data_IF_724857135268
#
_entry.id   IF_724857135268
#
_cell.length_a   1.000
_cell.length_b   1.000
_cell.length_c   1.000
_cell.angle_alpha   90.00
_cell.angle_beta   90.00
_cell.angle_gamma   90.00
#
_symmetry.space_group_name_H-M   'P 1'
#
loop_
_entity.id
_entity.type
_entity.pdbx_description
1 polymer ?
#
# COMPACT_ATOMS: atom_id res chain seq x y z
N UNK A 1 13.77 -0.42 -6.37
CA UNK A 1 13.12 -0.96 -7.06
C UNK A 1 14.02 -1.47 -8.12
N UNK A 2 14.09 -3.18 -8.32
CA UNK A 2 14.93 -3.47 -9.37
C UNK A 2 14.39 -4.70 -9.36
N UNK A 3 12.51 -4.78 -9.21
CA UNK A 3 12.06 -5.74 -9.96
C UNK A 3 11.97 -5.83 -11.82
N UNK A 4 12.65 -5.32 -12.43
CA UNK A 4 12.82 -5.57 -13.91
C UNK A 4 13.59 -6.77 -14.76
N UNK A 5 13.81 -6.92 -14.02
CA UNK A 5 15.05 -8.11 -14.58
C UNK A 5 14.07 -9.81 -15.11
N UNK A 6 12.48 -10.07 -14.37
CA UNK A 6 12.25 -11.10 -14.50
C UNK A 6 11.06 -10.92 -15.42
N UNK A 7 10.83 -11.22 -16.88
CA UNK A 7 10.12 -10.95 -17.93
C UNK A 7 8.25 -11.20 -17.40
N UNK A 8 7.45 -10.68 -17.78
CA UNK A 8 6.13 -11.34 -17.65
C UNK A 8 5.59 -12.29 -17.75
N UNK A 9 6.05 -12.98 -18.78
CA UNK A 9 6.05 -14.92 -19.48
C UNK A 9 6.59 -15.79 -18.30
N UNK A 10 7.62 -15.37 -17.53
CA UNK A 10 8.00 -15.90 -16.60
C UNK A 10 7.32 -15.77 -15.27
N UNK A 11 6.50 -14.99 -14.99
CA UNK A 11 5.46 -14.92 -13.76
C UNK A 11 4.43 -15.73 -14.34
N UNK A 12 4.03 -15.55 -15.64
CA UNK A 12 2.77 -16.31 -16.07
C UNK A 12 2.60 -17.71 -16.02
N UNK A 13 4.44 -17.98 -16.59
CA UNK A 13 4.81 -19.76 -16.00
C UNK A 13 4.68 -20.32 -14.66
N UNK A 14 4.99 -19.58 -13.72
CA UNK A 14 5.87 -19.53 -12.09
C UNK A 14 3.59 -19.87 -12.09
N UNK A 15 3.25 -18.99 -12.32
CA UNK A 15 1.60 -18.75 -11.72
C UNK A 15 0.39 -20.43 -12.75
N UNK A 16 0.86 -20.61 -13.67
CA UNK A 16 0.35 -21.77 -14.68
C UNK A 16 0.62 -22.85 -13.89
N UNK A 17 2.06 -23.36 -13.27
CA UNK A 17 2.71 -24.26 -12.44
C UNK A 17 1.83 -24.24 -11.03
N UNK A 18 2.02 -23.53 -10.21
CA UNK A 18 1.27 -23.15 -9.04
C UNK A 18 -0.19 -23.67 -9.13
N UNK A 19 -0.72 -23.07 -10.11
CA UNK A 19 -1.75 -23.46 -10.74
C UNK A 19 -2.58 -24.93 -10.79
N UNK A 20 -1.66 -25.55 -11.33
CA UNK A 20 -1.37 -26.95 -11.54
C UNK A 20 -1.03 -27.96 -10.51
N UNK A 21 -1.01 -27.14 -9.09
CA UNK A 21 -0.41 -27.70 -8.04
C UNK A 21 1.16 -28.53 -8.08
N UNK A 22 1.65 -28.24 -9.37
CA UNK A 22 3.05 -28.72 -9.21
C UNK A 22 3.90 -27.67 -8.41
N UNK A 23 3.86 -27.11 -7.26
CA UNK A 23 3.83 -26.43 -6.71
C UNK A 23 3.57 -25.77 -5.51
N UNK A 24 3.67 -26.15 -4.38
CA UNK A 24 3.05 -26.52 -2.99
C UNK A 24 3.49 -24.81 -2.30
N UNK A 25 4.11 -24.31 -2.39
CA UNK A 25 4.36 -22.90 -2.19
C UNK A 25 4.86 -21.84 -2.78
N UNK A 26 4.11 -20.83 -2.93
CA UNK A 26 4.47 -19.24 -3.66
C UNK A 26 5.25 -18.38 -3.00
N UNK A 27 5.89 -17.70 -3.06
CA UNK A 27 6.70 -16.64 -2.43
C UNK A 27 6.92 -15.55 -3.51
N UNK A 28 6.39 -14.22 -3.28
CA UNK A 28 6.60 -13.36 -4.00
C UNK A 28 5.89 -11.66 -3.53
N UNK A 29 6.30 -10.59 -4.12
CA UNK A 29 6.23 -9.49 -3.82
C UNK A 29 4.60 -9.28 -4.43
N UNK A 30 4.12 -8.09 -3.92
CA UNK A 30 2.53 -7.92 -4.63
C UNK A 30 1.77 -8.37 -6.29
N UNK A 31 3.51 -7.87 -6.64
CA UNK A 31 3.58 -8.22 -8.57
C UNK A 31 3.39 -9.67 -9.05
N UNK A 32 4.15 -10.48 -7.73
CA UNK A 32 3.59 -12.38 -8.25
C UNK A 32 2.51 -12.26 -8.00
N UNK A 33 1.52 -11.92 -6.91
CA UNK A 33 0.55 -11.98 -6.66
C UNK A 33 -0.75 -11.57 -7.30
N UNK A 34 -0.66 -10.79 -8.05
CA UNK A 34 -1.55 -10.22 -8.94
C UNK A 34 -2.34 -10.76 -9.75
N UNK A 35 -3.31 -11.58 -9.86
CA UNK A 35 -3.81 -12.28 -11.09
C UNK A 35 -3.32 -13.77 -10.52
N UNK A 36 -3.13 -13.99 -9.34
CA UNK A 36 -2.98 -15.72 -9.02
C UNK A 36 -4.13 -16.56 -8.77
N UNK A 37 -4.89 -17.27 -9.32
CA UNK A 37 -5.63 -18.17 -9.12
C UNK A 37 -6.00 -18.91 -7.56
N UNK A 38 -6.34 -18.17 -6.72
CA UNK A 38 -6.92 -18.82 -5.26
C UNK A 38 -7.39 -19.99 -5.06
N UNK A 39 -7.80 -20.51 -6.08
CA UNK A 39 -8.73 -21.82 -5.92
C UNK A 39 -8.20 -22.69 -5.03
N UNK A 40 -7.40 -23.69 -5.18
CA UNK A 40 -6.37 -24.29 -4.65
C UNK A 40 -5.70 -24.06 -3.78
N UNK A 41 -5.70 -22.51 -3.18
CA UNK A 41 -4.88 -22.06 -2.06
C UNK A 41 -5.34 -22.49 -0.52
N UNK A 42 -4.89 -22.93 0.20
CA UNK A 42 -5.15 -23.10 1.80
C UNK A 42 -4.97 -22.11 2.84
N UNK A 43 -3.89 -21.26 2.47
CA UNK A 43 -3.28 -20.46 3.59
C UNK A 43 -2.53 -19.56 2.95
N UNK A 44 -2.77 -17.99 3.22
CA UNK A 44 -1.94 -16.68 2.91
C UNK A 44 -1.14 -16.51 4.04
N UNK A 45 0.05 -16.37 4.01
CA UNK A 45 1.00 -15.21 4.54
C UNK A 45 1.46 -14.32 4.25
N UNK A 46 1.20 -13.33 5.26
CA UNK A 46 1.29 -12.05 4.21
C UNK A 46 2.66 -11.36 5.67
N UNK A 47 3.92 -10.98 5.17
CA UNK A 47 5.21 -11.26 5.85
C UNK A 47 5.05 -9.59 5.99
N UNK A 48 5.50 -8.82 6.81
CA UNK A 48 5.46 -7.88 6.97
C UNK A 48 4.99 -7.16 7.09
N UNK A 49 3.77 -6.49 7.22
CA UNK A 49 2.59 -5.82 6.77
C UNK A 49 2.96 -4.47 7.72
N UNK A 50 3.76 -3.91 7.98
CA UNK A 50 4.39 -2.85 8.79
C UNK A 50 5.26 -1.91 7.88
N UNK A 51 5.73 -2.34 6.88
CA UNK A 51 6.61 -2.02 5.61
C UNK A 51 5.29 -0.84 4.93
N UNK A 52 4.69 -1.31 4.85
CA UNK A 52 3.58 -0.82 4.00
C UNK A 52 3.06 0.46 4.92
N UNK A 53 2.48 -0.06 5.77
CA UNK A 53 2.11 0.70 7.25
C UNK A 53 2.93 2.28 7.67
N UNK A 54 4.34 1.93 7.89
CA UNK A 54 4.93 2.80 7.99
C UNK A 54 5.83 3.62 6.77
N UNK A 55 5.32 3.60 5.92
CA UNK A 55 5.70 4.69 4.58
C UNK A 55 5.22 5.84 4.97
N UNK A 56 6.27 6.86 4.96
CA UNK A 56 6.06 8.39 4.93
C UNK A 56 5.13 9.12 4.47
N UNK A 57 4.17 8.51 3.89
CA UNK A 57 2.54 8.94 2.98
C UNK A 57 1.57 8.83 3.91
N UNK A 58 1.00 10.21 4.16
CA UNK A 58 -0.71 9.63 5.07
C UNK A 58 -1.63 8.88 4.33
N UNK A 59 -0.95 8.03 3.44
CA UNK A 59 -1.69 7.42 2.50
C UNK A 59 -1.71 5.80 2.92
N UNK A 60 -0.66 5.71 3.68
CA UNK A 60 -0.12 4.20 3.71
C UNK A 60 -1.17 3.36 4.57
N UNK A 61 -1.28 3.88 5.54
CA UNK A 61 -2.96 3.01 6.00
C UNK A 61 -4.23 2.97 5.27
N UNK A 62 -4.77 3.73 4.26
CA UNK A 62 -5.29 3.37 2.94
C UNK A 62 -4.65 2.50 2.03
N UNK A 63 -3.49 2.69 1.50
CA UNK A 63 -2.89 1.46 0.65
C UNK A 63 -2.98 0.28 1.10
N UNK A 64 -2.41 -0.09 1.93
CA UNK A 64 -2.28 -1.28 2.87
C UNK A 64 -3.60 -2.27 2.94
N UNK A 65 -4.62 -1.21 3.59
CA UNK A 65 -5.74 -1.59 4.15
C UNK A 65 -6.37 -2.23 2.46
N UNK A 66 -6.18 -1.50 1.61
CA UNK A 66 -7.30 -1.56 0.03
C UNK A 66 -6.15 -3.25 -0.80
N UNK A 67 -4.79 -3.17 -0.67
CA UNK A 67 -3.60 -4.45 -0.82
C UNK A 67 -4.35 -5.65 -0.17
N UNK A 68 -4.21 -5.60 0.85
CA UNK A 68 -4.74 -6.66 1.59
C UNK A 68 -6.00 -7.03 1.63
N UNK A 69 -6.77 -5.74 1.57
CA UNK A 69 -8.63 -6.53 1.64
C UNK A 69 -8.31 -7.28 0.51
N UNK A 70 -8.22 -6.27 -0.81
CA UNK A 70 -8.23 -7.41 -1.72
C UNK A 70 -7.69 -8.86 -1.98
N UNK A 71 -6.54 -8.85 -1.60
CA UNK A 71 -5.60 -10.48 -1.09
C UNK A 71 -6.93 -11.01 -0.71
N UNK A 72 -7.39 -10.89 0.20
CA UNK A 72 -8.03 -11.49 1.66
C UNK A 72 -9.35 -11.68 0.99
N UNK A 73 -9.82 -10.84 -0.19
CA UNK A 73 -11.35 -10.94 -0.61
C UNK A 73 -11.72 -11.88 -1.78
N UNK A 74 -10.25 -12.06 -2.95
CA UNK A 74 -10.00 -12.98 -3.96
C UNK A 74 -9.96 -14.47 -3.15
N UNK A 75 -9.56 -14.54 -1.96
CA UNK A 75 -9.56 -15.98 -1.18
C UNK A 75 -10.79 -16.42 -0.38
N UNK A 76 -11.76 -15.24 -0.12
CA UNK A 76 -12.84 -15.71 0.83
C UNK A 76 -13.89 -16.50 0.19
N UNK A 77 -13.99 -16.27 -1.57
CA UNK A 77 -15.04 -16.84 -2.49
C UNK A 77 -15.45 -18.33 -2.54
N UNK A 78 -14.77 -18.72 -1.14
CA UNK A 78 -14.58 -20.54 -1.78
C UNK A 78 -14.60 -21.53 -0.44
N UNK A 79 -15.38 -22.19 -0.71
CA UNK A 79 -16.16 -23.46 0.27
C UNK A 79 -15.57 -24.06 1.43
N UNK A 80 -13.84 -23.76 1.26
CA UNK A 80 -13.53 -24.23 2.35
C UNK A 80 -12.56 -23.66 3.14
N UNK A 81 -11.71 -24.51 4.27
CA UNK A 81 -11.52 -23.53 5.09
C UNK A 81 -10.35 -23.33 4.89
N UNK A 82 -10.21 -22.01 4.71
CA UNK A 82 -8.64 -21.09 4.29
C UNK A 82 -8.37 -19.79 5.33
N UNK A 83 -7.16 -20.37 5.73
CA UNK A 83 -6.70 -19.68 6.58
C UNK A 83 -5.69 -18.35 6.25
N UNK A 84 -5.82 -17.28 7.08
CA UNK A 84 -4.76 -15.57 6.55
C UNK A 84 -3.97 -15.63 7.85
N UNK A 85 -2.70 -15.58 7.88
CA UNK A 85 -1.66 -14.91 8.96
C UNK A 85 -1.39 -13.66 8.50
N UNK A 86 -1.38 -13.00 8.92
CA UNK A 86 -0.47 -11.30 8.88
C UNK A 86 0.73 -11.11 9.97
N UNK A 87 1.28 -11.28 9.60
CA UNK A 87 2.54 -10.83 10.31
C UNK A 87 2.90 -9.86 10.31
N UNK A 88 2.82 -8.51 11.52
CA UNK A 88 2.98 -7.22 11.90
C UNK A 88 3.28 -7.44 13.27
N UNK A 89 4.11 -6.07 13.78
CA UNK A 89 4.88 -5.72 14.94
C UNK A 89 3.72 -5.06 15.90
N UNK A 90 2.77 -4.66 15.04
CA UNK A 90 1.52 -3.52 15.77
C UNK A 90 -0.01 -3.78 15.36
N UNK A 91 -0.21 -5.36 16.06
CA UNK A 91 -1.44 -5.75 15.69
C UNK A 91 -2.77 -5.20 16.13
N UNK A 92 -2.60 -3.74 17.01
CA UNK A 92 -3.42 -2.99 17.37
C UNK A 92 -4.05 -1.85 15.89
N UNK A 93 -3.09 -1.85 15.56
CA UNK A 93 -3.51 -0.84 14.77
C UNK A 93 -4.40 -0.99 13.43
N UNK A 94 -5.02 0.17 13.73
CA UNK A 94 -6.64 0.42 13.08
C UNK A 94 -6.88 -0.51 11.89
N UNK A 95 -6.10 -0.15 11.25
CA UNK A 95 -5.59 -1.28 9.44
C UNK A 95 -5.71 -2.50 9.96
N UNK A 96 -5.08 -3.24 10.54
CA UNK A 96 -5.06 -4.47 10.98
C UNK A 96 -5.78 -5.13 11.79
N UNK A 97 -6.66 -4.16 12.68
CA UNK A 97 -8.09 -4.89 13.23
C UNK A 97 -9.05 -4.84 12.46
N UNK A 98 -9.14 -3.89 11.43
CA UNK A 98 -10.51 -3.65 10.55
C UNK A 98 -10.26 -4.93 9.31
N UNK A 99 -9.24 -5.24 8.70
CA UNK A 99 -8.53 -6.26 7.89
C UNK A 99 -9.33 -8.06 8.41
N UNK A 100 -8.67 -8.05 9.81
CA UNK A 100 -9.68 -9.05 10.77
C UNK A 100 -10.75 -9.83 9.83
N UNK A 101 -11.79 -8.52 10.39
CA UNK A 101 -13.25 -8.42 10.12
C UNK A 101 -13.43 -8.32 9.08
N UNK A 102 -12.57 -7.71 7.90
CA UNK A 102 -12.99 -7.29 6.35
C UNK A 102 -13.68 -5.83 6.69
N UNK A 103 -13.54 -5.03 8.01
CA UNK A 103 -14.43 -3.96 8.12
C UNK A 103 -14.24 -2.50 7.87
N UNK A 104 -14.30 -2.50 6.33
CA UNK A 104 -13.93 -0.86 5.64
C UNK A 104 -15.05 0.05 6.67
N UNK A 105 -16.00 -0.30 7.03
CA UNK A 105 -17.08 1.17 7.42
C UNK A 105 -16.11 1.66 8.98
N UNK A 106 -15.44 0.44 9.55
CA UNK A 106 -14.64 0.60 10.64
C UNK A 106 -13.05 1.32 10.70
N UNK A 107 -12.51 0.81 9.81
CA UNK A 107 -11.36 1.46 8.79
C UNK A 107 -11.58 3.04 8.50
N UNK A 108 -12.39 3.25 7.97
CA UNK A 108 -12.97 4.68 7.22
C UNK A 108 -12.95 5.61 8.23
N UNK A 109 -14.25 4.79 9.28
CA UNK A 109 -14.37 5.54 10.58
C UNK A 109 -13.15 6.54 11.17
N UNK A 110 -11.82 5.75 11.32
CA UNK A 110 -10.81 5.40 11.99
C UNK A 110 -9.40 6.70 11.21
N UNK A 111 -9.91 6.11 9.99
CA UNK A 111 -8.82 7.01 9.07
C UNK A 111 -9.20 8.34 8.92
N UNK A 112 -10.84 8.54 8.41
CA UNK A 112 -11.23 9.84 8.46
C UNK A 112 -10.92 10.86 9.56
N UNK A 113 -11.29 10.11 10.78
CA UNK A 113 -10.77 11.21 12.02
C UNK A 113 -9.47 11.49 11.97
N UNK A 114 -8.56 10.63 12.10
CA UNK A 114 -6.81 10.64 11.83
C UNK A 114 -6.16 12.09 11.07
N UNK A 115 -7.24 11.65 9.80
CA UNK A 115 -7.33 12.81 8.79
C UNK A 115 -7.45 14.20 9.09
N UNK A 116 -8.24 14.22 9.54
CA UNK A 116 -9.20 15.13 10.42
C UNK A 116 -7.98 16.13 11.26
N UNK A 117 -7.70 15.62 12.17
CA UNK A 117 -7.21 15.61 13.68
C UNK A 117 -6.09 16.14 12.75
N UNK A 118 -5.37 15.63 12.08
CA UNK A 118 -3.58 15.82 11.59
C UNK A 118 -3.56 16.97 10.00
N UNK A 119 -5.10 17.56 9.71
CA UNK A 119 -5.23 18.14 8.25
C UNK A 119 -4.78 17.54 7.10
N UNK A 120 -4.93 16.72 6.99
CA UNK A 120 -4.45 15.70 5.85
C UNK A 120 -5.80 16.01 4.56
N UNK A 121 -5.66 15.89 3.27
CA UNK A 121 -7.24 15.30 2.29
C UNK A 121 -7.91 14.40 2.94
N UNK A 122 -9.07 14.43 2.89
CA UNK A 122 -9.42 15.63 2.04
C UNK A 122 -9.99 16.65 3.10
N UNK A 123 -9.56 17.48 4.00
CA UNK A 123 -9.88 18.48 4.77
C UNK A 123 -8.77 19.36 4.78
N UNK A 124 -7.75 19.21 4.03
CA UNK A 124 -6.98 20.07 3.17
C UNK A 124 -6.58 20.31 1.88
N UNK A 125 -5.54 21.01 1.56
CA UNK A 125 -4.94 20.36 -0.17
C UNK A 125 -3.70 20.73 0.16
N UNK A 126 -2.57 19.46 0.08
CA UNK A 126 -1.31 19.22 0.26
C UNK A 126 -0.50 19.34 -1.29
N UNK A 127 -0.01 20.27 -1.39
CA UNK A 127 0.85 20.17 -2.97
C UNK A 127 2.08 20.00 -2.70
N UNK A 128 2.83 19.12 -3.22
CA UNK A 128 4.10 18.38 -3.37
C UNK A 128 4.96 19.41 -4.61
N UNK A 129 6.02 20.05 -4.73
CA UNK A 129 6.90 20.71 -5.71
C UNK A 129 7.90 19.76 -5.24
N UNK A 130 8.43 19.43 -6.55
CA UNK A 130 9.61 18.91 -6.63
C UNK A 130 10.39 19.82 -7.64
N UNK A 131 11.78 19.89 -7.32
CA UNK A 131 12.44 20.37 -7.90
C UNK A 131 13.90 19.26 -8.35
N UNK A 132 14.10 18.85 -9.43
CA UNK A 132 15.55 17.80 -10.15
C UNK A 132 16.37 18.92 -10.64
N UNK A 133 17.68 18.49 -10.94
CA UNK A 133 18.78 19.09 -11.70
C UNK A 133 20.01 18.34 -10.89
N UNK A 134 20.91 18.31 -11.94
CA UNK A 134 22.37 17.68 -11.97
C UNK A 134 22.97 18.36 -10.83
N UNK A 135 22.91 19.88 -10.79
CA UNK A 135 24.09 20.44 -9.92
C UNK A 135 23.10 20.96 -8.20
N UNK A 136 23.49 20.15 -7.43
CA UNK A 136 22.75 20.54 -6.21
C UNK A 136 22.61 22.01 -5.94
N UNK A 137 23.55 22.50 -5.63
CA UNK A 137 23.73 24.28 -5.08
C UNK A 137 22.80 25.01 -6.35
N UNK A 138 22.87 24.88 -7.23
CA UNK A 138 21.83 25.23 -8.33
C UNK A 138 20.03 25.17 -8.08
N UNK A 139 20.10 23.52 -7.68
CA UNK A 139 18.72 23.15 -7.29
C UNK A 139 17.94 23.69 -5.83
N UNK A 140 18.95 23.69 -4.64
CA UNK A 140 18.70 24.22 -3.98
C UNK A 140 18.80 25.86 -3.90
N UNK A 141 19.30 26.30 -4.31
CA UNK A 141 18.42 28.42 -4.42
C UNK A 141 17.65 28.04 -5.28
N UNK A 142 17.56 27.19 -6.34
CA UNK A 142 15.90 27.55 -6.92
C UNK A 142 14.97 26.68 -5.78
N UNK A 143 14.91 26.02 -4.76
CA UNK A 143 14.15 25.86 -4.19
C UNK A 143 13.55 26.86 -3.18
N UNK A 144 14.97 27.48 -2.54
CA UNK A 144 14.79 28.54 -1.24
C UNK A 144 13.87 29.55 -2.13
N UNK A 145 14.24 29.89 -3.51
CA UNK A 145 13.34 31.13 -4.39
C UNK A 145 12.25 30.94 -4.32
N UNK A 146 11.90 29.69 -4.62
CA UNK A 146 10.20 28.91 -4.68
C UNK A 146 9.33 29.04 -2.89
N UNK A 147 10.33 28.91 -2.05
CA UNK A 147 9.72 29.14 -0.55
C UNK A 147 9.12 30.44 -0.26
N UNK A 148 10.27 31.32 -0.40
CA UNK A 148 10.32 33.02 -0.52
C UNK A 148 9.00 33.32 -0.97
N UNK A 149 8.82 32.91 -2.14
CA UNK A 149 7.93 33.40 -3.05
C UNK A 149 6.34 32.53 -2.35
N UNK A 150 6.20 31.79 -2.20
CA UNK A 150 4.95 31.04 -1.37
C UNK A 150 4.48 31.94 -0.59
N UNK A 151 5.30 32.40 0.35
CA UNK A 151 4.81 33.33 1.38
C UNK A 151 3.99 34.38 1.20
N UNK A 152 4.22 34.87 0.18
CA UNK A 152 3.37 35.76 -0.37
C UNK A 152 2.35 35.53 -1.35
N UNK A 153 2.05 34.43 -1.70
CA UNK A 153 1.11 33.84 -2.36
C UNK A 153 0.16 33.05 -1.34
N UNK A 154 0.09 32.23 -0.59
CA UNK A 154 -0.19 32.03 0.40
C UNK A 154 -1.25 32.71 1.50
N UNK A 155 -0.88 34.21 1.85
CA UNK A 155 -1.70 34.89 2.53
C UNK A 155 -2.61 35.30 1.67
N UNK A 156 -3.46 35.60 0.20
CA UNK A 156 -4.16 36.14 -0.49
C UNK A 156 -5.42 35.11 -0.22
N UNK A 157 -6.05 34.88 0.17
CA UNK A 157 -7.74 34.34 0.77
C UNK A 157 -7.66 33.38 0.32
N UNK A 158 -8.07 32.32 0.95
CA UNK A 158 -9.36 31.29 1.11
C UNK A 158 -10.10 31.56 2.40
#
# INVERSE_FOLDING_TARGET
DRDSLIKDDDYRQIREEFKKGNTDILIGTQMVLKGVDFNNVDLIGIISADTLLNLPDYRSGEKTFQLLSEVISSFREISFPKEVIIQTFNPEDHCIVALKEQDYNYFYQKEIELRKELDYPPFTHIIKIVILGEEKEAVEQRAEYLNDKKGKCCNRDI
#
